data_IF_555374839907
#
_entry.id   IF_555374839907
#
_cell.length_a   1.000
_cell.length_b   1.000
_cell.length_c   1.000
_cell.angle_alpha   90.00
_cell.angle_beta   90.00
_cell.angle_gamma   90.00
#
_symmetry.space_group_name_H-M   'P 1'
#
loop_
_entity.id
_entity.type
_entity.pdbx_description
1 polymer ?
2 polymer ?
3 non-polymer ?
4 non-polymer ?
5 water ?
#
# COMPACT_ATOMS: atom_id res chain seq x y z
N UNK A 1 -16.00 -14.84 19.86
CA UNK A 1 -17.13 -14.60 18.91
C UNK A 1 -17.18 -15.69 17.84
N UNK A 2 -18.31 -15.76 17.14
CA UNK A 2 -18.45 -16.62 15.98
C UNK A 2 -17.50 -16.20 14.85
N UNK A 3 -17.25 -17.10 13.91
CA UNK A 3 -16.45 -16.81 12.72
C UNK A 3 -17.01 -15.61 11.96
N UNK A 4 -18.34 -15.56 11.81
CA UNK A 4 -19.02 -14.47 11.12
C UNK A 4 -18.81 -13.11 11.74
N UNK A 5 -18.94 -13.02 13.07
CA UNK A 5 -18.75 -11.77 13.81
C UNK A 5 -17.29 -11.33 13.82
N UNK A 6 -16.39 -12.30 13.95
CA UNK A 6 -14.95 -12.06 13.81
C UNK A 6 -14.64 -11.45 12.45
N UNK A 7 -15.17 -12.08 11.39
CA UNK A 7 -14.98 -11.60 10.02
C UNK A 7 -15.45 -10.16 9.80
N UNK A 8 -16.63 -9.84 10.30
CA UNK A 8 -17.21 -8.51 10.13
C UNK A 8 -16.39 -7.44 10.85
N UNK A 9 -15.99 -7.76 12.09
CA UNK A 9 -15.18 -6.85 12.89
C UNK A 9 -13.84 -6.55 12.18
N UNK A 10 -13.19 -7.59 11.67
CA UNK A 10 -11.92 -7.47 10.94
C UNK A 10 -12.03 -6.61 9.67
N UNK A 11 -13.10 -6.79 8.91
CA UNK A 11 -13.39 -5.98 7.73
C UNK A 11 -13.62 -4.49 8.08
N UNK A 12 -14.37 -4.23 9.15
CA UNK A 12 -14.56 -2.85 9.63
C UNK A 12 -13.22 -2.25 10.07
N UNK A 13 -12.43 -3.02 10.82
CA UNK A 13 -11.09 -2.59 11.22
C UNK A 13 -10.21 -2.30 10.00
N UNK A 14 -10.28 -3.17 9.00
CA UNK A 14 -9.56 -2.97 7.74
C UNK A 14 -10.03 -1.73 6.98
N UNK A 15 -11.34 -1.49 6.99
CA UNK A 15 -11.89 -0.28 6.35
C UNK A 15 -11.32 0.99 7.00
N UNK A 16 -11.26 0.99 8.33
CA UNK A 16 -10.76 2.14 9.07
C UNK A 16 -9.26 2.33 8.85
N UNK A 17 -8.52 1.23 8.79
CA UNK A 17 -7.08 1.32 8.52
C UNK A 17 -6.83 1.88 7.11
N UNK A 18 -7.62 1.44 6.15
CA UNK A 18 -7.49 1.94 4.77
C UNK A 18 -7.80 3.42 4.69
N UNK A 19 -8.86 3.86 5.39
CA UNK A 19 -9.21 5.29 5.47
C UNK A 19 -8.08 6.10 6.16
N UNK A 20 -7.53 5.56 7.24
CA UNK A 20 -6.43 6.19 7.97
C UNK A 20 -5.22 6.39 7.04
N UNK A 21 -4.92 5.37 6.25
CA UNK A 21 -3.78 5.40 5.37
C UNK A 21 -3.99 6.36 4.18
N UNK A 22 -5.17 6.34 3.55
CA UNK A 22 -5.52 7.29 2.48
C UNK A 22 -5.48 8.74 2.97
N UNK A 23 -5.97 8.97 4.18
CA UNK A 23 -5.95 10.30 4.78
C UNK A 23 -4.53 10.75 5.11
N UNK A 24 -3.70 9.85 5.63
CA UNK A 24 -2.29 10.14 5.87
C UNK A 24 -1.58 10.58 4.59
N UNK A 25 -1.79 9.84 3.51
CA UNK A 25 -1.23 10.18 2.19
C UNK A 25 -1.79 11.49 1.65
N UNK A 26 -3.07 11.72 1.87
CA UNK A 26 -3.75 12.96 1.47
C UNK A 26 -3.16 14.18 2.18
N UNK A 27 -2.89 14.05 3.47
CA UNK A 27 -2.27 15.13 4.25
C UNK A 27 -0.86 15.42 3.72
N UNK A 28 -0.11 14.36 3.42
CA UNK A 28 1.23 14.52 2.83
C UNK A 28 1.19 15.22 1.48
N UNK A 29 0.22 14.87 0.65
CA UNK A 29 0.06 15.48 -0.67
C UNK A 29 -0.22 16.98 -0.56
N UNK A 30 -1.20 17.35 0.27
CA UNK A 30 -1.59 18.75 0.49
C UNK A 30 -0.41 19.57 1.03
N UNK A 31 0.43 18.92 1.82
CA UNK A 31 1.61 19.53 2.43
C UNK A 31 2.77 19.64 1.44
N UNK A 32 2.80 18.77 0.43
CA UNK A 32 3.90 18.73 -0.55
C UNK A 32 4.99 17.75 -0.16
N UNK A 33 4.71 16.92 0.85
CA UNK A 33 5.69 15.98 1.41
C UNK A 33 5.95 14.79 0.47
N UNK A 34 4.99 14.49 -0.40
CA UNK A 34 5.11 13.43 -1.39
C UNK A 34 4.67 13.98 -2.74
N UNK A 35 5.27 13.47 -3.84
CA UNK A 35 4.86 13.91 -5.18
C UNK A 35 3.46 13.44 -5.56
N UNK A 36 2.87 14.14 -6.52
CA UNK A 36 1.53 13.83 -7.00
C UNK A 36 1.43 12.43 -7.59
N UNK A 37 2.45 12.03 -8.33
CA UNK A 37 2.54 10.70 -8.93
C UNK A 37 2.54 9.57 -7.90
N UNK A 38 3.13 9.83 -6.73
CA UNK A 38 3.20 8.83 -5.66
C UNK A 38 1.84 8.71 -4.99
N UNK A 39 1.19 9.84 -4.72
CA UNK A 39 -0.14 9.81 -4.14
C UNK A 39 -1.14 9.06 -5.02
N UNK A 40 -1.11 9.35 -6.31
CA UNK A 40 -2.04 8.73 -7.25
C UNK A 40 -1.85 7.20 -7.29
N UNK A 41 -0.61 6.75 -7.45
CA UNK A 41 -0.32 5.32 -7.48
C UNK A 41 -0.74 4.60 -6.20
N UNK A 42 -0.25 5.08 -5.06
CA UNK A 42 -0.55 4.43 -3.77
C UNK A 42 -2.02 4.66 -3.36
N UNK A 43 -2.50 5.89 -3.55
CA UNK A 43 -3.90 6.21 -3.26
C UNK A 43 -4.90 5.36 -4.01
N UNK A 44 -4.68 5.19 -5.31
CA UNK A 44 -5.57 4.34 -6.14
C UNK A 44 -5.61 2.88 -5.68
N UNK A 45 -4.47 2.34 -5.29
CA UNK A 45 -4.41 0.96 -4.84
C UNK A 45 -5.22 0.77 -3.55
N UNK A 46 -5.02 1.68 -2.59
CA UNK A 46 -5.74 1.62 -1.33
C UNK A 46 -7.24 1.81 -1.52
N UNK A 47 -7.63 2.77 -2.36
CA UNK A 47 -9.05 2.99 -2.64
C UNK A 47 -9.69 1.76 -3.31
N UNK A 48 -8.93 1.11 -4.19
CA UNK A 48 -9.39 -0.12 -4.86
C UNK A 48 -9.73 -1.18 -3.81
N UNK A 49 -8.80 -1.43 -2.89
CA UNK A 49 -8.99 -2.38 -1.80
C UNK A 49 -10.17 -1.97 -0.92
N UNK A 50 -10.34 -0.66 -0.72
CA UNK A 50 -11.40 -0.17 0.17
C UNK A 50 -12.77 -0.41 -0.41
N UNK A 51 -12.91 -0.23 -1.73
CA UNK A 51 -14.18 -0.55 -2.38
C UNK A 51 -14.57 -2.00 -2.09
N UNK A 52 -13.63 -2.93 -2.23
CA UNK A 52 -13.94 -4.35 -2.08
C UNK A 52 -14.24 -4.74 -0.64
N UNK A 53 -13.51 -4.13 0.30
CA UNK A 53 -13.79 -4.28 1.73
C UNK A 53 -15.24 -3.83 2.03
N UNK A 54 -15.65 -2.69 1.48
CA UNK A 54 -16.99 -2.15 1.70
C UNK A 54 -18.07 -2.96 1.02
N UNK A 55 -17.76 -3.47 -0.17
CA UNK A 55 -18.64 -4.39 -0.88
C UNK A 55 -18.88 -5.60 0.00
N UNK A 56 -17.80 -6.10 0.59
CA UNK A 56 -17.86 -7.27 1.46
C UNK A 56 -18.71 -7.02 2.71
N UNK A 57 -18.51 -5.86 3.34
CA UNK A 57 -19.31 -5.43 4.49
C UNK A 57 -20.79 -5.37 4.14
N UNK A 58 -21.12 -4.75 3.01
CA UNK A 58 -22.51 -4.69 2.53
C UNK A 58 -23.13 -6.07 2.31
N UNK A 59 -22.36 -6.99 1.74
CA UNK A 59 -22.83 -8.35 1.51
C UNK A 59 -23.17 -9.06 2.80
N UNK A 60 -22.36 -8.84 3.84
CA UNK A 60 -22.59 -9.41 5.16
C UNK A 60 -23.79 -8.77 5.88
N UNK A 61 -23.88 -7.44 5.84
CA UNK A 61 -24.87 -6.72 6.64
C UNK A 61 -26.21 -6.50 5.93
N UNK A 62 -26.31 -6.92 4.67
CA UNK A 62 -27.55 -6.78 3.87
C UNK A 62 -28.86 -7.27 4.54
N UNK A 63 -28.80 -8.31 5.40
CA UNK A 63 -29.99 -8.54 6.25
C UNK A 63 -30.33 -7.32 7.14
N UNK A 64 -31.04 -6.36 6.54
CA UNK A 64 -31.51 -5.13 7.21
C UNK A 64 -30.66 -4.63 8.39
N UNK A 65 -29.33 -4.65 8.19
CA UNK A 65 -28.34 -4.45 9.26
C UNK A 65 -28.60 -5.35 10.48
N UNK B 3 -33.91 -13.83 16.47
CA UNK B 3 -32.56 -14.48 16.56
C UNK B 3 -31.50 -13.50 17.07
N UNK B 4 -30.51 -14.03 17.79
CA UNK B 4 -29.39 -13.24 18.28
C UNK B 4 -28.32 -13.07 17.20
N UNK B 5 -27.36 -12.19 17.44
CA UNK B 5 -26.29 -11.90 16.47
C UNK B 5 -25.44 -13.13 16.15
N UNK B 6 -25.21 -13.97 17.17
CA UNK B 6 -24.41 -15.18 17.02
C UNK B 6 -24.96 -16.12 15.93
N UNK B 7 -26.28 -16.17 15.81
CA UNK B 7 -26.93 -16.99 14.80
C UNK B 7 -26.97 -16.27 13.45
N UNK B 8 -27.22 -14.97 13.51
CA UNK B 8 -27.31 -14.14 12.31
C UNK B 8 -25.97 -14.01 11.60
N UNK B 9 -24.89 -13.90 12.37
CA UNK B 9 -23.53 -13.83 11.82
C UNK B 9 -22.69 -15.01 12.31
N UNK B 10 -23.14 -16.22 11.99
CA UNK B 10 -22.48 -17.43 12.49
C UNK B 10 -21.22 -17.76 11.72
N UNK B 11 -21.37 -17.96 10.43
CA UNK B 11 -20.29 -18.41 9.57
C UNK B 11 -19.78 -17.25 8.71
N UNK B 12 -18.56 -17.41 8.20
CA UNK B 12 -17.96 -16.46 7.27
C UNK B 12 -18.75 -16.40 5.98
N UNK B 13 -18.87 -15.20 5.43
CA UNK B 13 -19.53 -14.93 4.16
C UNK B 13 -18.43 -14.59 3.13
N UNK B 14 -18.47 -15.23 1.94
CA UNK B 14 -17.44 -14.96 0.93
C UNK B 14 -17.63 -13.58 0.32
N UNK B 15 -16.55 -13.01 -0.23
CA UNK B 15 -16.60 -11.69 -0.87
C UNK B 15 -17.64 -11.63 -2.00
N UNK B 16 -17.63 -12.65 -2.85
CA UNK B 16 -18.65 -12.81 -3.88
C UNK B 16 -19.38 -14.11 -3.62
N UNK B 17 -20.65 -14.17 -4.01
CA UNK B 17 -21.40 -15.41 -3.96
C UNK B 17 -20.70 -16.47 -4.81
N UNK B 18 -20.64 -17.69 -4.29
CA UNK B 18 -19.97 -18.81 -4.97
C UNK B 18 -20.49 -19.11 -6.37
N UNK B 19 -21.64 -18.53 -6.71
CA UNK B 19 -22.26 -18.71 -8.01
C UNK B 19 -22.11 -17.49 -8.91
N UNK B 20 -21.31 -16.52 -8.50
CA UNK B 20 -21.10 -15.34 -9.33
C UNK B 20 -20.50 -15.78 -10.68
N UNK B 21 -21.06 -15.24 -11.76
CA UNK B 21 -20.55 -15.50 -13.10
C UNK B 21 -19.23 -14.76 -13.29
N UNK B 22 -18.44 -15.19 -14.26
CA UNK B 22 -17.17 -14.56 -14.57
C UNK B 22 -17.39 -13.11 -15.01
N UNK B 23 -18.44 -12.86 -15.80
CA UNK B 23 -18.76 -11.51 -16.28
C UNK B 23 -19.21 -10.57 -15.16
N UNK B 24 -20.04 -11.06 -14.25
CA UNK B 24 -20.52 -10.24 -13.11
C UNK B 24 -19.35 -9.83 -12.22
N UNK B 25 -18.45 -10.77 -11.96
CA UNK B 25 -17.29 -10.51 -11.11
C UNK B 25 -16.41 -9.46 -11.76
N UNK B 26 -16.25 -9.57 -13.08
CA UNK B 26 -15.47 -8.62 -13.86
C UNK B 26 -16.04 -7.21 -13.73
N UNK B 27 -17.37 -7.11 -13.74
CA UNK B 27 -18.09 -5.84 -13.60
C UNK B 27 -17.76 -5.17 -12.26
N UNK B 28 -17.82 -5.94 -11.18
CA UNK B 28 -17.56 -5.43 -9.84
C UNK B 28 -16.10 -4.99 -9.72
N UNK B 29 -15.19 -5.78 -10.29
CA UNK B 29 -13.77 -5.42 -10.30
C UNK B 29 -13.51 -4.13 -11.08
N UNK B 30 -14.26 -3.91 -12.16
CA UNK B 30 -14.18 -2.68 -12.94
C UNK B 30 -14.69 -1.50 -12.11
N UNK B 31 -15.77 -1.72 -11.36
CA UNK B 31 -16.31 -0.71 -10.45
C UNK B 31 -15.29 -0.32 -9.36
N UNK B 32 -14.53 -1.30 -8.87
CA UNK B 32 -13.49 -1.02 -7.86
C UNK B 32 -12.43 -0.08 -8.42
N UNK B 33 -12.12 -0.23 -9.72
CA UNK B 33 -11.16 0.64 -10.41
C UNK B 33 -11.71 2.03 -10.65
N UNK B 34 -12.97 2.10 -11.09
CA UNK B 34 -13.67 3.37 -11.25
C UNK B 34 -13.71 4.13 -9.93
N UNK B 35 -14.05 3.43 -8.85
CA UNK B 35 -14.08 4.03 -7.51
C UNK B 35 -12.73 4.58 -7.10
N UNK B 36 -11.66 3.82 -7.35
CA UNK B 36 -10.33 4.29 -6.98
C UNK B 36 -9.95 5.59 -7.68
N UNK B 37 -10.42 5.76 -8.92
CA UNK B 37 -10.18 7.00 -9.67
C UNK B 37 -10.98 8.14 -9.06
N UNK B 38 -12.25 7.90 -8.78
CA UNK B 38 -13.13 8.91 -8.17
C UNK B 38 -12.53 9.44 -6.86
N UNK B 39 -12.16 8.52 -5.97
CA UNK B 39 -11.56 8.89 -4.67
C UNK B 39 -10.22 9.63 -4.84
N UNK B 40 -9.33 9.04 -5.63
CA UNK B 40 -8.02 9.63 -5.88
C UNK B 40 -8.14 11.03 -6.49
N UNK B 41 -8.99 11.18 -7.50
CA UNK B 41 -9.24 12.47 -8.14
C UNK B 41 -9.81 13.50 -7.17
N UNK B 42 -10.64 13.06 -6.24
CA UNK B 42 -11.28 13.99 -5.30
C UNK B 42 -10.23 14.67 -4.44
N UNK B 43 -9.23 13.90 -4.01
CA UNK B 43 -8.11 14.40 -3.22
C UNK B 43 -7.18 15.31 -4.04
N UNK B 44 -6.97 14.97 -5.32
CA UNK B 44 -6.18 15.81 -6.23
C UNK B 44 -6.84 17.17 -6.47
N UNK B 45 -8.16 17.15 -6.73
CA UNK B 45 -8.93 18.38 -6.93
C UNK B 45 -8.82 19.29 -5.72
N UNK B 46 -9.01 18.70 -4.54
CA UNK B 46 -8.94 19.43 -3.28
C UNK B 46 -7.54 20.01 -3.02
N UNK B 47 -6.51 19.21 -3.32
CA UNK B 47 -5.13 19.65 -3.15
C UNK B 47 -4.76 20.78 -4.12
N UNK B 48 -5.33 20.76 -5.32
CA UNK B 48 -5.15 21.84 -6.29
C UNK B 48 -5.78 23.15 -5.80
N UNK B 49 -6.91 23.06 -5.11
CA UNK B 49 -7.57 24.23 -4.53
C UNK B 49 -6.70 24.91 -3.47
N UNK B 50 -5.85 24.13 -2.80
CA UNK B 50 -4.95 24.64 -1.78
C UNK B 50 -3.62 25.12 -2.36
N UNK B 51 -3.53 25.15 -3.69
CA UNK B 51 -2.31 25.54 -4.42
C UNK B 51 -1.05 24.79 -3.96
N UNK B 52 -1.20 23.48 -3.74
CA UNK B 52 -0.08 22.65 -3.32
C UNK B 52 0.47 21.79 -4.46
N UNK B 53 -0.24 21.79 -5.58
CA UNK B 53 0.19 21.03 -6.76
C UNK B 53 0.61 21.95 -7.90
N UNK B 54 1.71 21.58 -8.55
CA UNK B 54 2.20 22.27 -9.75
C UNK B 54 1.14 22.28 -10.85
N UNK B 55 0.96 23.42 -11.49
CA UNK B 55 -0.10 23.62 -12.48
C UNK B 55 -0.03 22.66 -13.68
N UNK B 56 1.19 22.33 -14.11
CA UNK B 56 1.40 21.40 -15.21
C UNK B 56 1.17 19.95 -14.76
N UNK B 57 1.76 19.57 -13.63
CA UNK B 57 1.59 18.24 -13.06
C UNK B 57 0.12 17.92 -12.78
N UNK B 58 -0.61 18.91 -12.27
CA UNK B 58 -2.05 18.78 -12.02
C UNK B 58 -2.82 18.50 -13.31
N UNK B 59 -2.58 19.30 -14.34
CA UNK B 59 -3.28 19.15 -15.60
C UNK B 59 -3.04 17.77 -16.22
N UNK B 60 -1.78 17.34 -16.25
CA UNK B 60 -1.41 16.04 -16.80
C UNK B 60 -2.01 14.87 -16.04
N UNK B 61 -1.95 14.93 -14.71
CA UNK B 61 -2.47 13.87 -13.85
C UNK B 61 -3.98 13.72 -13.97
N UNK B 62 -4.69 14.85 -13.98
CA UNK B 62 -6.14 14.85 -14.06
C UNK B 62 -6.59 14.43 -15.47
N UNK B 63 -5.88 14.88 -16.49
CA UNK B 63 -6.11 14.41 -17.85
C UNK B 63 -6.03 12.87 -17.94
N UNK B 64 -4.98 12.29 -17.37
CA UNK B 64 -4.79 10.83 -17.36
C UNK B 64 -5.91 10.11 -16.62
N UNK B 65 -6.29 10.63 -15.45
CA UNK B 65 -7.37 10.05 -14.67
C UNK B 65 -8.72 10.11 -15.40
N UNK B 66 -8.97 11.24 -16.07
CA UNK B 66 -10.20 11.39 -16.87
C UNK B 66 -10.27 10.40 -18.02
N UNK B 67 -9.16 10.22 -18.74
CA UNK B 67 -9.08 9.25 -19.84
C UNK B 67 -9.31 7.81 -19.35
N UNK B 68 -8.63 7.44 -18.27
CA UNK B 68 -8.78 6.12 -17.63
C UNK B 68 -10.22 5.83 -17.23
N UNK B 69 -10.87 6.78 -16.57
CA UNK B 69 -12.28 6.71 -16.19
C UNK B 69 -13.18 6.39 -17.39
N UNK B 70 -12.90 7.04 -18.51
CA UNK B 70 -13.67 6.83 -19.75
C UNK B 70 -13.49 5.42 -20.30
N UNK B 71 -12.26 4.91 -20.26
CA UNK B 71 -11.95 3.55 -20.71
C UNK B 71 -12.73 2.51 -19.89
N UNK B 72 -12.70 2.63 -18.57
CA UNK B 72 -13.41 1.69 -17.70
C UNK B 72 -14.93 1.74 -17.93
N UNK B 73 -15.50 2.94 -17.91
CA UNK B 73 -16.92 3.14 -18.11
C UNK B 73 -17.42 2.56 -19.45
N UNK B 74 -16.63 2.74 -20.52
CA UNK B 74 -17.02 2.25 -21.85
C UNK B 74 -16.72 0.77 -22.07
N UNK B 75 -17.07 -0.06 -21.09
CA UNK B 75 -16.90 -1.50 -21.16
C UNK B 75 -17.97 -2.20 -20.33
N UNK B 76 -17.79 -3.50 -20.10
CA UNK B 76 -18.67 -4.33 -19.24
C UNK B 76 -20.15 -4.25 -19.64
N UNK B 77 -20.40 -4.41 -20.95
CA UNK B 77 -21.74 -4.27 -21.55
C UNK B 77 -22.27 -2.83 -21.53
N UNK B 78 -21.77 -2.04 -20.59
CA UNK B 78 -22.14 -0.61 -20.41
C UNK B 78 -23.47 -0.45 -19.65
N UNK B 79 -24.34 -1.45 -19.76
CA UNK B 79 -25.61 -1.46 -19.04
C UNK B 79 -25.43 -2.00 -17.62
N UNK B 80 -24.50 -2.95 -17.47
CA UNK B 80 -24.29 -3.65 -16.20
C UNK B 80 -23.62 -2.79 -15.13
N UNK B 81 -22.90 -1.76 -15.55
CA UNK B 81 -22.24 -0.83 -14.62
C UNK B 81 -23.23 0.16 -13.98
N UNK B 82 -24.22 0.58 -14.77
CA UNK B 82 -25.28 1.48 -14.28
C UNK B 82 -26.22 0.77 -13.31
N UNK B 83 -26.34 -0.55 -13.48
CA UNK B 83 -27.09 -1.43 -12.58
C UNK B 83 -26.65 -1.24 -11.13
N UNK B 84 -25.34 -1.13 -10.91
CA UNK B 84 -24.75 -1.04 -9.59
C UNK B 84 -24.63 0.38 -9.05
N UNK B 85 -24.53 1.36 -9.96
CA UNK B 85 -24.34 2.77 -9.58
C UNK B 85 -25.34 3.26 -8.53
N UNK B 86 -26.60 2.87 -8.70
CA UNK B 86 -27.66 3.26 -7.77
C UNK B 86 -27.49 2.63 -6.38
N UNK B 87 -27.04 1.38 -6.34
CA UNK B 87 -26.81 0.66 -5.08
C UNK B 87 -25.55 1.13 -4.35
N UNK B 88 -24.59 1.65 -5.12
CA UNK B 88 -23.39 2.29 -4.59
C UNK B 88 -23.78 3.63 -3.94
N UNK B 89 -24.68 4.38 -4.59
CA UNK B 89 -25.22 5.63 -4.04
C UNK B 89 -25.99 5.44 -2.74
N UNK B 90 -26.71 4.32 -2.63
CA UNK B 90 -27.50 4.00 -1.43
C UNK B 90 -26.59 3.69 -0.24
N UNK B 91 -25.51 2.96 -0.48
CA UNK B 91 -24.50 2.68 0.54
C UNK B 91 -23.80 3.99 0.95
N UNK B 92 -23.39 4.78 -0.04
CA UNK B 92 -22.68 6.04 0.17
C UNK B 92 -23.50 7.04 0.97
N UNK B 93 -24.80 7.13 0.67
CA UNK B 93 -25.73 8.01 1.40
C UNK B 93 -25.93 7.56 2.84
N UNK B 94 -26.03 6.25 3.04
CA UNK B 94 -26.16 5.65 4.38
C UNK B 94 -24.97 6.00 5.27
N UNK B 95 -23.77 5.94 4.73
CA UNK B 95 -22.56 6.12 5.53
C UNK B 95 -21.83 7.44 5.27
N UNK B 96 -22.52 8.38 4.60
CA UNK B 96 -21.98 9.69 4.28
C UNK B 96 -20.63 9.63 3.56
N UNK B 97 -20.56 8.81 2.53
CA UNK B 97 -19.37 8.72 1.68
C UNK B 97 -19.54 9.65 0.49
N UNK B 98 -18.70 10.67 0.41
CA UNK B 98 -18.83 11.71 -0.61
C UNK B 98 -17.54 11.87 -1.42
N UNK B 99 -17.67 12.43 -2.63
CA UNK B 99 -16.53 12.75 -3.48
C UNK B 99 -16.90 13.88 -4.44
N UNK B 100 -17.52 14.93 -3.89
CA UNK B 100 -18.18 15.98 -4.67
C UNK B 100 -17.28 16.77 -5.63
N UNK B 101 -16.01 16.96 -5.27
CA UNK B 101 -15.06 17.64 -6.16
C UNK B 101 -14.73 16.78 -7.38
N UNK B 102 -14.59 15.46 -7.16
CA UNK B 102 -14.36 14.50 -8.24
C UNK B 102 -15.55 14.41 -9.16
N UNK B 103 -16.74 14.28 -8.56
CA UNK B 103 -17.98 14.17 -9.31
C UNK B 103 -18.20 15.39 -10.22
N UNK B 104 -17.92 16.58 -9.68
CA UNK B 104 -18.04 17.83 -10.45
C UNK B 104 -17.07 17.87 -11.64
N UNK B 105 -15.85 17.40 -11.43
CA UNK B 105 -14.85 17.37 -12.51
C UNK B 105 -15.20 16.34 -13.57
N UNK B 106 -15.61 15.15 -13.13
CA UNK B 106 -16.00 14.08 -14.04
C UNK B 106 -17.23 14.43 -14.88
N UNK B 107 -18.13 15.25 -14.31
CA UNK B 107 -19.27 15.79 -15.05
C UNK B 107 -18.83 16.55 -16.30
N UNK B 108 -17.87 17.45 -16.12
CA UNK B 108 -17.41 18.31 -17.20
C UNK B 108 -16.52 17.57 -18.21
N UNK B 109 -15.47 16.92 -17.73
CA UNK B 109 -14.52 16.22 -18.60
C UNK B 109 -14.88 14.75 -18.75
N UNK C 1 12.91 26.50 3.54
CA UNK C 1 14.36 26.22 3.33
C UNK C 1 14.68 26.11 1.82
N UNK C 2 15.93 25.79 1.51
CA UNK C 2 16.33 25.53 0.12
C UNK C 2 15.72 24.22 -0.35
N UNK C 3 15.74 24.02 -1.68
CA UNK C 3 15.16 22.82 -2.28
C UNK C 3 15.78 21.54 -1.73
N UNK C 4 17.11 21.55 -1.58
CA UNK C 4 17.85 20.38 -1.07
C UNK C 4 17.50 19.99 0.35
N UNK C 5 17.38 21.00 1.21
CA UNK C 5 16.99 20.78 2.61
C UNK C 5 15.51 20.40 2.76
N UNK C 6 14.63 21.01 1.97
CA UNK C 6 13.23 20.63 1.90
C UNK C 6 13.09 19.16 1.49
N UNK C 7 13.89 18.76 0.51
CA UNK C 7 13.87 17.38 0.01
C UNK C 7 14.30 16.38 1.07
N UNK C 8 15.42 16.65 1.74
CA UNK C 8 15.94 15.78 2.79
C UNK C 8 14.99 15.68 3.99
N UNK C 9 14.39 16.81 4.36
CA UNK C 9 13.36 16.85 5.40
C UNK C 9 12.18 15.94 5.02
N UNK C 10 11.65 16.11 3.80
CA UNK C 10 10.52 15.33 3.31
C UNK C 10 10.87 13.83 3.21
N UNK C 11 12.09 13.52 2.81
CA UNK C 11 12.54 12.13 2.76
C UNK C 11 12.62 11.48 4.14
N UNK C 12 13.06 12.23 5.15
CA UNK C 12 13.07 11.74 6.52
C UNK C 12 11.63 11.52 7.03
N UNK C 13 10.73 12.45 6.71
CA UNK C 13 9.30 12.29 7.01
C UNK C 13 8.73 11.00 6.37
N UNK C 14 9.03 10.76 5.09
CA UNK C 14 8.61 9.54 4.41
C UNK C 14 9.20 8.29 5.05
N UNK C 15 10.49 8.35 5.38
CA UNK C 15 11.15 7.21 6.02
C UNK C 15 10.47 6.83 7.32
N UNK C 16 10.18 7.84 8.15
CA UNK C 16 9.56 7.59 9.44
C UNK C 16 8.13 7.05 9.30
N UNK C 17 7.37 7.64 8.38
CA UNK C 17 6.01 7.16 8.08
C UNK C 17 6.02 5.69 7.63
N UNK C 18 7.02 5.27 6.86
CA UNK C 18 7.19 3.87 6.47
C UNK C 18 7.50 2.94 7.65
N UNK C 19 8.47 3.32 8.49
CA UNK C 19 8.72 2.63 9.77
C UNK C 19 7.45 2.51 10.62
N UNK C 20 6.76 3.63 10.80
CA UNK C 20 5.59 3.72 11.66
C UNK C 20 4.43 2.86 11.16
N UNK C 21 4.24 2.86 9.84
CA UNK C 21 3.14 2.13 9.20
C UNK C 21 3.40 0.62 9.28
N UNK C 22 4.64 0.21 9.05
CA UNK C 22 5.01 -1.19 9.21
C UNK C 22 4.71 -1.65 10.64
N UNK C 23 5.11 -0.85 11.63
CA UNK C 23 4.81 -1.16 13.03
C UNK C 23 3.29 -1.21 13.28
N UNK C 24 2.56 -0.22 12.77
CA UNK C 24 1.10 -0.19 12.91
C UNK C 24 0.46 -1.45 12.32
N UNK C 25 0.94 -1.90 11.17
CA UNK C 25 0.50 -3.15 10.54
C UNK C 25 0.82 -4.39 11.37
N UNK C 26 2.01 -4.42 11.96
CA UNK C 26 2.37 -5.54 12.86
C UNK C 26 1.42 -5.62 14.06
N UNK C 27 0.98 -4.47 14.56
CA UNK C 27 0.06 -4.46 15.71
C UNK C 27 -1.32 -4.94 15.31
N UNK C 28 -1.72 -4.67 14.05
CA UNK C 28 -2.96 -5.25 13.52
C UNK C 28 -2.86 -6.77 13.48
N UNK C 29 -1.70 -7.28 13.07
CA UNK C 29 -1.45 -8.72 13.06
C UNK C 29 -1.64 -9.29 14.46
N UNK C 30 -0.98 -8.68 15.44
CA UNK C 30 -1.04 -9.13 16.83
C UNK C 30 -2.48 -9.13 17.36
N UNK C 31 -3.25 -8.10 16.97
CA UNK C 31 -4.66 -8.01 17.34
C UNK C 31 -5.57 -8.94 16.54
N UNK C 32 -5.03 -9.59 15.51
CA UNK C 32 -5.82 -10.54 14.71
C UNK C 32 -6.68 -9.86 13.65
N UNK C 33 -6.43 -8.58 13.41
CA UNK C 33 -7.26 -7.76 12.55
C UNK C 33 -6.91 -7.91 11.05
N UNK C 34 -5.68 -8.35 10.77
CA UNK C 34 -5.27 -8.77 9.44
C UNK C 34 -4.60 -10.14 9.55
N UNK C 35 -4.72 -11.00 8.51
CA UNK C 35 -4.01 -12.27 8.58
C UNK C 35 -2.53 -12.10 8.23
N UNK C 36 -1.75 -13.14 8.51
CA UNK C 36 -0.31 -13.12 8.28
C UNK C 36 0.06 -12.81 6.84
N UNK C 37 -0.65 -13.43 5.89
CA UNK C 37 -0.39 -13.22 4.47
C UNK C 37 -0.50 -11.76 4.04
N UNK C 38 -1.44 -11.04 4.65
CA UNK C 38 -1.60 -9.60 4.38
C UNK C 38 -0.46 -8.79 5.00
N UNK C 39 -0.08 -9.15 6.23
CA UNK C 39 1.03 -8.45 6.84
C UNK C 39 2.30 -8.62 6.01
N UNK C 40 2.59 -9.85 5.59
CA UNK C 40 3.80 -10.11 4.82
C UNK C 40 3.81 -9.32 3.51
N UNK C 41 2.71 -9.38 2.76
CA UNK C 41 2.61 -8.71 1.46
C UNK C 41 2.78 -7.20 1.56
N UNK C 42 2.01 -6.58 2.47
CA UNK C 42 2.06 -5.12 2.65
C UNK C 42 3.33 -4.69 3.34
N UNK C 43 3.76 -5.44 4.36
CA UNK C 43 5.02 -5.19 5.05
C UNK C 43 6.22 -5.23 4.12
N UNK C 44 6.27 -6.23 3.25
CA UNK C 44 7.33 -6.35 2.25
C UNK C 44 7.37 -5.15 1.30
N UNK C 45 6.19 -4.69 0.88
CA UNK C 45 6.08 -3.54 -0.02
C UNK C 45 6.58 -2.25 0.62
N UNK C 46 6.12 -1.97 1.84
CA UNK C 46 6.55 -0.76 2.54
C UNK C 46 8.04 -0.78 2.82
N UNK C 47 8.56 -1.95 3.19
CA UNK C 47 9.98 -2.08 3.48
C UNK C 47 10.84 -1.95 2.22
N UNK C 48 10.32 -2.40 1.08
CA UNK C 48 11.00 -2.19 -0.21
C UNK C 48 11.10 -0.69 -0.49
N UNK C 49 9.99 0.01 -0.35
CA UNK C 49 9.94 1.46 -0.50
C UNK C 49 10.88 2.19 0.45
N UNK C 50 10.99 1.69 1.67
CA UNK C 50 11.86 2.31 2.66
C UNK C 50 13.34 2.22 2.28
N UNK C 51 13.78 1.07 1.77
CA UNK C 51 15.17 0.98 1.29
C UNK C 51 15.51 2.07 0.27
N UNK C 52 14.61 2.28 -0.68
CA UNK C 52 14.78 3.28 -1.73
C UNK C 52 14.89 4.69 -1.16
N UNK C 53 14.06 5.00 -0.16
CA UNK C 53 14.10 6.28 0.55
C UNK C 53 15.45 6.46 1.27
N UNK C 54 15.91 5.40 1.93
CA UNK C 54 17.20 5.38 2.63
C UNK C 54 18.37 5.48 1.66
N UNK C 55 18.27 4.75 0.54
CA UNK C 55 19.23 4.87 -0.54
C UNK C 55 19.33 6.31 -1.01
N UNK C 56 18.18 6.95 -1.20
CA UNK C 56 18.10 8.36 -1.60
C UNK C 56 18.75 9.32 -0.59
N UNK C 57 18.46 9.10 0.69
CA UNK C 57 19.06 9.90 1.77
C UNK C 57 20.59 9.77 1.77
N UNK C 58 21.06 8.53 1.61
CA UNK C 58 22.48 8.20 1.55
C UNK C 58 23.19 8.91 0.39
N UNK C 59 22.49 9.03 -0.75
CA UNK C 59 22.99 9.77 -1.90
C UNK C 59 23.08 11.27 -1.64
N UNK C 60 22.11 11.82 -0.93
CA UNK C 60 22.07 13.25 -0.63
C UNK C 60 23.16 13.65 0.36
N UNK C 61 23.42 12.77 1.31
CA UNK C 61 24.35 13.02 2.41
C UNK C 61 25.73 12.45 2.13
N UNK C 62 26.03 12.23 0.84
CA UNK C 62 27.30 11.66 0.38
C UNK C 62 28.60 12.32 0.90
N UNK C 63 28.61 13.67 1.05
CA UNK C 63 29.74 14.23 1.79
C UNK C 63 29.46 14.35 3.29
N UNK D 7 24.63 25.94 1.11
CA UNK D 7 25.38 25.71 -0.15
C UNK D 7 25.50 24.21 -0.44
N UNK D 8 25.73 23.44 0.63
CA UNK D 8 25.91 22.00 0.53
C UNK D 8 24.63 21.27 0.09
N UNK D 9 23.47 21.85 0.42
CA UNK D 9 22.17 21.26 0.07
C UNK D 9 21.26 22.27 -0.62
N UNK D 10 21.79 22.99 -1.61
CA UNK D 10 20.99 24.00 -2.31
C UNK D 10 19.99 23.36 -3.28
N UNK D 11 20.47 22.39 -4.05
CA UNK D 11 19.67 21.78 -5.10
C UNK D 11 19.13 20.41 -4.69
N UNK D 12 18.04 20.01 -5.33
CA UNK D 12 17.46 18.69 -5.16
C UNK D 12 18.33 17.64 -5.85
N UNK D 13 18.32 16.42 -5.31
CA UNK D 13 19.06 15.30 -5.88
C UNK D 13 18.08 14.21 -6.32
N UNK D 14 18.16 13.75 -7.59
CA UNK D 14 17.26 12.69 -8.06
C UNK D 14 17.55 11.35 -7.38
N UNK D 15 16.55 10.47 -7.32
CA UNK D 15 16.70 9.15 -6.69
C UNK D 15 17.78 8.32 -7.38
N UNK D 16 17.77 8.37 -8.71
CA UNK D 16 18.80 7.72 -9.53
C UNK D 16 19.52 8.77 -10.36
N UNK D 17 20.82 8.60 -10.49
CA UNK D 17 21.63 9.35 -11.43
C UNK D 17 21.02 9.25 -12.83
N UNK D 18 21.11 10.33 -13.60
CA UNK D 18 20.60 10.39 -14.97
C UNK D 18 21.23 9.34 -15.89
N UNK D 19 22.46 8.94 -15.55
CA UNK D 19 23.21 7.96 -16.34
C UNK D 19 23.45 6.66 -15.57
N UNK D 20 22.59 6.35 -14.59
CA UNK D 20 22.69 5.06 -13.90
C UNK D 20 22.59 3.90 -14.92
N UNK D 21 23.49 2.93 -14.77
CA UNK D 21 23.50 1.77 -15.65
C UNK D 21 22.37 0.80 -15.29
N UNK D 22 22.00 -0.03 -16.27
CA UNK D 22 21.01 -1.07 -16.05
C UNK D 22 21.42 -2.01 -14.92
N UNK D 23 22.69 -2.42 -14.91
CA UNK D 23 23.22 -3.31 -13.88
C UNK D 23 23.16 -2.71 -12.47
N UNK D 24 23.49 -1.43 -12.34
CA UNK D 24 23.45 -0.76 -11.04
C UNK D 24 22.03 -0.65 -10.52
N UNK D 25 21.09 -0.35 -11.43
CA UNK D 25 19.69 -0.25 -11.04
C UNK D 25 19.14 -1.61 -10.61
N UNK D 26 19.53 -2.67 -11.31
CA UNK D 26 19.22 -4.05 -10.91
C UNK D 26 19.77 -4.38 -9.51
N UNK D 27 20.97 -3.89 -9.21
CA UNK D 27 21.58 -4.08 -7.89
C UNK D 27 20.74 -3.42 -6.79
N UNK D 28 20.33 -2.17 -7.02
CA UNK D 28 19.50 -1.45 -6.04
C UNK D 28 18.19 -2.17 -5.77
N UNK D 29 17.52 -2.59 -6.84
CA UNK D 29 16.26 -3.31 -6.75
C UNK D 29 16.42 -4.61 -5.97
N UNK D 30 17.51 -5.33 -6.22
CA UNK D 30 17.81 -6.57 -5.51
C UNK D 30 18.03 -6.27 -4.02
N UNK D 31 18.81 -5.24 -3.74
CA UNK D 31 19.06 -4.82 -2.36
C UNK D 31 17.80 -4.38 -1.63
N UNK D 32 16.87 -3.74 -2.33
CA UNK D 32 15.60 -3.33 -1.74
C UNK D 32 14.79 -4.56 -1.30
N UNK D 33 14.88 -5.64 -2.08
CA UNK D 33 14.19 -6.89 -1.77
C UNK D 33 14.79 -7.62 -0.58
N UNK D 34 16.12 -7.69 -0.51
CA UNK D 34 16.84 -8.24 0.64
C UNK D 34 16.50 -7.49 1.94
N UNK D 35 16.57 -6.16 1.90
CA UNK D 35 16.19 -5.29 3.00
C UNK D 35 14.76 -5.58 3.47
N UNK D 36 13.87 -5.69 2.49
CA UNK D 36 12.46 -5.98 2.72
C UNK D 36 12.24 -7.30 3.45
N UNK D 37 13.01 -8.32 3.09
CA UNK D 37 12.93 -9.65 3.70
C UNK D 37 13.44 -9.63 5.14
N UNK D 38 14.57 -8.95 5.37
CA UNK D 38 15.14 -8.81 6.71
C UNK D 38 14.13 -8.16 7.68
N UNK D 39 13.48 -7.10 7.22
CA UNK D 39 12.50 -6.36 8.01
C UNK D 39 11.25 -7.20 8.28
N UNK D 40 10.70 -7.78 7.22
CA UNK D 40 9.52 -8.65 7.29
C UNK D 40 9.73 -9.86 8.19
N UNK D 41 10.87 -10.53 8.01
CA UNK D 41 11.21 -11.72 8.80
C UNK D 41 11.29 -11.40 10.29
N UNK D 42 11.92 -10.27 10.62
CA UNK D 42 12.04 -9.83 12.02
C UNK D 42 10.67 -9.74 12.69
N UNK D 43 9.70 -9.14 11.97
CA UNK D 43 8.34 -9.00 12.48
C UNK D 43 7.61 -10.34 12.56
N UNK D 44 7.91 -11.24 11.63
CA UNK D 44 7.30 -12.57 11.66
C UNK D 44 7.78 -13.35 12.90
N UNK D 45 9.08 -13.32 13.17
CA UNK D 45 9.67 -13.99 14.33
C UNK D 45 9.15 -13.39 15.64
N UNK D 46 9.06 -12.06 15.68
CA UNK D 46 8.48 -11.36 16.84
C UNK D 46 7.00 -11.70 17.04
N UNK D 47 6.27 -11.85 15.94
CA UNK D 47 4.85 -12.23 15.99
C UNK D 47 4.67 -13.65 16.53
N UNK D 48 5.58 -14.55 16.17
CA UNK D 48 5.50 -15.93 16.63
C UNK D 48 5.81 -16.07 18.13
N UNK D 49 6.72 -15.26 18.65
CA UNK D 49 7.06 -15.30 20.08
C UNK D 49 5.86 -14.91 20.95
N UNK D 50 4.94 -14.15 20.36
CA UNK D 50 3.62 -13.92 20.94
C UNK D 50 2.68 -15.01 20.42
N UNK D 51 1.41 -14.98 20.82
CA UNK D 51 0.45 -15.96 20.30
C UNK D 51 -0.27 -15.42 19.07
N UNK D 52 0.47 -14.77 18.18
CA UNK D 52 -0.11 -14.08 17.03
C UNK D 52 -0.29 -15.00 15.85
N UNK D 53 0.62 -15.96 15.73
CA UNK D 53 0.73 -16.84 14.58
C UNK D 53 1.04 -18.24 15.07
N UNK D 54 0.41 -19.26 14.49
CA UNK D 54 0.64 -20.65 14.92
C UNK D 54 1.92 -21.23 14.33
N UNK D 55 2.27 -22.44 14.76
CA UNK D 55 3.50 -23.12 14.35
C UNK D 55 3.58 -23.30 12.83
N UNK D 56 2.48 -23.72 12.23
CA UNK D 56 2.41 -24.01 10.79
C UNK D 56 2.68 -22.75 9.97
N UNK D 57 1.99 -21.67 10.32
CA UNK D 57 2.14 -20.36 9.68
C UNK D 57 3.58 -19.84 9.77
N UNK D 58 4.13 -19.90 10.98
CA UNK D 58 5.50 -19.47 11.24
C UNK D 58 6.49 -20.25 10.37
N UNK D 59 6.42 -21.58 10.43
CA UNK D 59 7.35 -22.44 9.69
C UNK D 59 7.28 -22.21 8.17
N UNK D 60 6.08 -22.24 7.61
CA UNK D 60 5.86 -22.02 6.18
C UNK D 60 6.32 -20.63 5.73
N UNK D 61 5.99 -19.61 6.52
CA UNK D 61 6.33 -18.24 6.17
C UNK D 61 7.84 -17.99 6.26
N UNK D 62 8.47 -18.49 7.31
CA UNK D 62 9.92 -18.33 7.48
C UNK D 62 10.69 -19.07 6.38
N UNK D 63 10.32 -20.33 6.13
CA UNK D 63 10.92 -21.11 5.04
C UNK D 63 10.82 -20.40 3.68
N UNK D 64 9.66 -19.81 3.40
CA UNK D 64 9.46 -19.07 2.14
C UNK D 64 10.33 -17.83 2.04
N UNK D 65 10.45 -17.10 3.14
CA UNK D 65 11.29 -15.91 3.21
C UNK D 65 12.77 -16.26 3.07
N UNK D 66 13.20 -17.32 3.75
CA UNK D 66 14.58 -17.78 3.65
C UNK D 66 14.91 -18.24 2.24
N UNK D 67 13.98 -18.95 1.61
CA UNK D 67 14.15 -19.41 0.23
C UNK D 67 14.27 -18.26 -0.78
N UNK D 68 13.46 -17.22 -0.60
CA UNK D 68 13.54 -16.05 -1.46
C UNK D 68 14.81 -15.24 -1.22
N UNK D 69 15.24 -15.19 0.04
CA UNK D 69 16.48 -14.53 0.43
C UNK D 69 17.69 -15.13 -0.27
N UNK D 70 17.74 -16.45 -0.31
CA UNK D 70 18.83 -17.18 -0.97
C UNK D 70 18.86 -16.90 -2.48
N UNK D 71 17.69 -16.94 -3.12
CA UNK D 71 17.55 -16.58 -4.53
C UNK D 71 18.16 -15.21 -4.83
N UNK D 72 17.70 -14.18 -4.12
CA UNK D 72 18.21 -12.82 -4.31
C UNK D 72 19.71 -12.72 -4.06
N UNK D 73 20.18 -13.44 -3.04
CA UNK D 73 21.59 -13.44 -2.66
C UNK D 73 22.51 -14.09 -3.72
N UNK D 74 21.96 -15.02 -4.51
CA UNK D 74 22.74 -15.63 -5.60
C UNK D 74 22.01 -15.77 -6.94
N UNK D 75 21.69 -14.62 -7.54
CA UNK D 75 21.07 -14.60 -8.87
C UNK D 75 21.56 -13.39 -9.68
N UNK D 76 20.69 -12.39 -9.82
CA UNK D 76 21.01 -11.18 -10.59
C UNK D 76 22.16 -10.39 -9.97
N UNK D 77 23.34 -10.58 -10.54
CA UNK D 77 24.57 -9.84 -10.17
C UNK D 77 25.10 -10.12 -8.76
N UNK D 78 25.17 -11.41 -8.41
CA UNK D 78 25.71 -11.87 -7.13
C UNK D 78 27.12 -11.33 -6.87
N UNK D 79 27.93 -11.33 -7.92
CA UNK D 79 29.32 -10.86 -7.84
C UNK D 79 29.38 -9.35 -7.63
N UNK D 80 28.40 -8.65 -8.21
CA UNK D 80 28.33 -7.19 -8.11
C UNK D 80 27.83 -6.71 -6.75
N UNK D 81 26.86 -7.42 -6.17
CA UNK D 81 26.33 -7.06 -4.85
C UNK D 81 27.29 -7.46 -3.72
N UNK D 82 28.23 -8.34 -4.03
CA UNK D 82 29.28 -8.73 -3.09
C UNK D 82 30.50 -7.81 -3.19
N UNK D 83 30.65 -7.18 -4.37
CA UNK D 83 31.66 -6.16 -4.59
C UNK D 83 31.13 -4.80 -4.09
N UNK D 84 29.85 -4.58 -4.31
CA UNK D 84 29.16 -3.37 -3.86
C UNK D 84 29.10 -3.33 -2.34
N UNK D 85 28.87 -4.50 -1.72
CA UNK D 85 28.70 -4.59 -0.28
C UNK D 85 29.47 -5.77 0.31
N UNK D 86 30.30 -5.50 1.30
CA UNK D 86 31.13 -6.53 1.93
C UNK D 86 30.55 -7.06 3.25
N UNK D 87 31.24 -8.02 3.86
CA UNK D 87 30.83 -8.68 5.11
C UNK D 87 29.48 -9.40 4.99
N UNK D 88 28.73 -9.45 6.09
CA UNK D 88 27.44 -10.15 6.13
C UNK D 88 26.36 -9.25 6.75
N UNK D 89 26.56 -8.89 8.03
CA UNK D 89 25.62 -8.03 8.77
C UNK D 89 26.07 -6.57 8.76
N UNK D 90 26.97 -6.22 7.84
CA UNK D 90 27.38 -4.84 7.62
C UNK D 90 26.30 -4.10 6.85
N UNK D 91 25.43 -4.85 6.18
CA UNK D 91 24.28 -4.31 5.47
C UNK D 91 23.31 -3.65 6.45
N UNK D 92 23.03 -4.34 7.55
CA UNK D 92 22.19 -3.80 8.63
C UNK D 92 22.81 -2.58 9.30
N UNK D 93 24.15 -2.50 9.30
CA UNK D 93 24.89 -1.37 9.86
C UNK D 93 24.64 -0.12 9.03
N UNK D 94 25.08 -0.16 7.77
CA UNK D 94 24.96 0.96 6.83
C UNK D 94 23.53 1.49 6.72
N UNK D 95 22.57 0.58 6.61
CA UNK D 95 21.18 0.98 6.39
C UNK D 95 20.35 1.01 7.67
N UNK D 96 21.05 1.02 8.81
CA UNK D 96 20.45 1.25 10.12
C UNK D 96 19.23 0.39 10.42
N UNK D 97 19.38 -0.91 10.15
CA UNK D 97 18.32 -1.88 10.39
C UNK D 97 18.32 -2.27 11.86
N UNK D 98 17.16 -2.17 12.50
CA UNK D 98 16.98 -2.64 13.86
C UNK D 98 16.19 -3.95 13.82
N UNK D 99 16.90 -5.07 13.67
CA UNK D 99 16.27 -6.37 13.48
C UNK D 99 17.08 -7.51 14.09
N UNK D 100 17.26 -7.46 15.40
CA UNK D 100 18.08 -8.43 16.15
C UNK D 100 17.66 -9.89 15.96
N UNK D 101 16.36 -10.14 15.89
CA UNK D 101 15.83 -11.49 15.69
C UNK D 101 16.09 -12.03 14.29
N UNK D 102 15.95 -11.16 13.29
CA UNK D 102 16.12 -11.52 11.88
C UNK D 102 17.56 -11.88 11.53
N UNK D 103 18.51 -11.16 12.12
CA UNK D 103 19.95 -11.41 11.91
C UNK D 103 20.33 -12.85 12.30
N UNK D 104 19.75 -13.34 13.40
CA UNK D 104 20.09 -14.65 13.97
C UNK D 104 19.59 -15.81 13.10
N UNK D 105 18.40 -15.67 12.51
CA UNK D 105 17.82 -16.72 11.66
C UNK D 105 18.55 -16.86 10.33
N UNK D 106 19.11 -15.74 9.86
CA UNK D 106 19.79 -15.69 8.56
C UNK D 106 21.24 -16.18 8.60
N UNK D 107 21.83 -16.19 9.78
CA UNK D 107 23.22 -16.62 9.96
C UNK D 107 23.37 -18.16 10.00
N UNK D 108 22.27 -18.86 10.25
CA UNK D 108 22.26 -20.32 10.31
C UNK D 108 22.33 -20.92 8.90
X LIG E 1 -1.82 8.53 12.60
X LIG F 1 -1.00 -0.25 3.87
X LIG F 1 -1.38 -0.62 2.51
X LIG F 1 0.43 -0.52 4.03
X LIG F 1 -1.20 1.19 4.07
X LIG F 1 -1.76 -0.99 4.89
X LIG F 1 -3.23 -1.25 4.54
X LIG F 1 -3.92 -1.96 5.71
X LIG F 1 -5.34 -2.37 5.35
X LIG F 1 -5.47 -3.88 5.17
X LIG F 1 -6.48 -4.20 4.09
X LIG F 1 -6.51 -5.72 3.80
X LIG F 1 -7.61 -6.04 2.78
X LIG F 1 -7.49 -7.51 2.33
X LIG F 1 -8.82 -7.98 1.73
X LIG G 1 9.33 6.77 -4.12
X LIG G 1 10.58 7.24 -3.52
X LIG G 1 8.47 7.92 -4.43
X LIG G 1 9.65 6.09 -5.39
X LIG G 1 8.67 5.80 -3.22
X LIG G 1 8.73 6.22 -1.75
X LIG G 1 7.34 6.59 -1.27
X LIG G 1 7.30 6.95 0.20
X LIG G 1 5.94 7.54 0.54
X LIG G 1 5.67 7.47 2.03
X LIG G 1 4.32 6.83 2.30
X LIG G 1 4.15 6.52 3.78
X LIG G 1 3.00 5.54 4.02
X LIG G 1 1.85 6.24 4.70
X LIG H 1 -8.70 -13.16 18.02
X LIG H 1 -8.92 -12.72 16.65
X LIG H 1 -9.18 -14.55 18.17
X LIG H 1 -7.26 -13.13 18.31
X LIG H 1 -9.40 -12.30 19.00
X LIG H 1 -10.48 -11.41 18.37
X LIG H 1 -10.88 -10.30 19.34
X LIG H 1 -12.01 -9.44 18.79
X LIG H 1 -12.15 -8.14 19.58
X LIG H 1 -13.62 -7.76 19.74
X LIG H 1 -13.77 -6.33 20.25
X LIG H 1 -15.24 -5.91 20.28
X LIG H 1 -15.38 -4.43 20.62
X LIG H 1 -16.16 -3.69 19.54
X LIG I 1 -25.35 -6.65 -3.46
X LIG I 1 -25.38 -6.67 -2.00
X LIG I 1 -24.43 -7.70 -3.95
X LIG I 1 -26.70 -6.93 -3.96
X LIG I 1 -24.93 -5.33 -3.96
X LIG I 1 -23.72 -4.79 -3.21
X LIG I 1 -23.60 -3.28 -3.34
X LIG I 1 -22.54 -2.77 -2.37
X LIG I 1 -22.16 -1.32 -2.64
X LIG I 1 -20.76 -1.04 -2.12
X LIG I 1 -20.49 0.45 -2.22
X LIG I 1 -19.06 0.80 -1.87
X LIG I 1 -18.79 2.23 -2.27
X LIG I 1 -17.87 2.90 -1.26
X LIG J 1 -16.70 9.39 7.16
X LIG J 1 -18.14 9.66 7.29
X LIG J 1 -16.20 9.91 5.88
X LIG J 1 -16.00 10.09 8.26
X LIG J 1 -16.43 7.95 7.28
X LIG J 1 -17.50 7.07 6.62
X LIG J 1 -17.35 5.64 7.12
X LIG J 1 -17.87 4.63 6.11
X LIG J 1 -18.43 3.41 6.83
X LIG J 1 -18.21 2.13 6.05
X LIG J 1 -18.19 0.92 6.98
X LIG J 1 -19.58 0.48 7.41
X LIG J 1 -19.55 -0.13 8.81
X LIG J 1 -20.63 -1.16 9.00
X LIG K 1 26.29 7.35 8.63
X LIG K 1 27.50 7.16 7.83
X LIG K 1 25.32 6.29 8.32
X LIG K 1 26.64 7.28 10.06
X LIG K 1 25.74 8.71 8.39
X LIG K 1 25.32 8.95 6.93
X LIG K 1 24.68 10.33 6.80
X LIG K 1 23.16 10.24 6.70
X LIG K 1 22.48 11.33 7.54
X LIG K 1 21.00 11.44 7.20
X LIG K 1 20.16 11.66 8.44
X LIG K 1 19.38 12.96 8.32
X LIG K 1 19.18 13.58 9.69
X LIG K 1 17.86 14.32 9.73
X LIG L 1 29.53 11.38 11.55
X LIG L 1 30.99 11.25 11.69
X LIG L 1 28.94 10.05 11.27
X LIG L 1 28.98 11.90 12.82
X LIG L 1 29.16 12.31 10.47
X LIG L 1 30.19 12.34 9.32
X LIG L 1 30.03 13.60 8.48
X LIG L 1 29.08 13.35 7.30
X LIG L 1 27.98 14.42 7.28
X LIG L 1 26.59 13.77 7.28
X LIG L 1 25.59 14.67 8.00
X LIG L 1 24.53 15.21 7.04
X LIG L 1 23.40 15.88 7.81
X LIG L 1 22.07 15.71 7.08
X LIG M 1 17.05 4.94 14.97
X LIG M 1 18.48 4.82 15.29
X LIG M 1 16.49 3.61 14.66
X LIG M 1 16.35 5.49 16.14
X LIG M 1 16.84 5.86 13.83
X LIG M 1 17.86 5.66 12.72
X LIG M 1 17.27 6.06 11.38
X LIG M 1 18.37 6.10 10.31
X LIG M 1 17.95 6.96 9.13
X LIG M 1 17.96 6.14 7.84
X LIG M 1 18.82 6.79 6.77
X LIG M 1 20.16 6.06 6.64
X LIG M 1 20.91 6.47 5.37
X LIG M 1 21.87 5.36 4.98
#
# INVERSE_FOLDING_TARGET
>A
MTDGLNQLYNLVAQDYALTDTIEALSRMLHRGTIPLDTFVKQGRELARQQFLVRWHIQRITSPLS
>B
GAMDISQLFHDEVPLFDNSITSKDKEVIETLSEIYSIVITLDHVEKAYLKDSIDDTQYTNTVDKLLKQFKVYLNSQNKEEINKHFQSIEAFADTYNITASNAITRLERG
>C
MTDGLNQLYNLVAQDYALTDTIEALSRMLHRGTIPLDTFVKQGRELARQQFLVRWHIQRITSPLS
>D
GAMDISQLFHDEVPLFDNSITSKDKEVIETLSEIYSIVITLDHVEKAYLKDSIDDTQYTNTVDKLLKQFKVYLNSQNKEEINKHFQSIEAFADTYNITASNAITRLERG
>E hetero
1 MG MG
>F hetero
1 DDQ N1 O1 CM1 CM2 C1 C2 C3 C4 C5 C6 C7 C8 C9 C10
>G hetero
1 DDQ N1 O1 CM1 CM2 C1 C2 C3 C4 C5 C6 C7 C8 C9 C10
>H hetero
1 DDQ N1 O1 CM1 CM2 C1 C2 C3 C4 C5 C6 C7 C8 C9 C10
>I hetero
1 DDQ N1 O1 CM1 CM2 C1 C2 C3 C4 C5 C6 C7 C8 C9 C10
>J hetero
1 DDQ N1 O1 CM1 CM2 C1 C2 C3 C4 C5 C6 C7 C8 C9 C10
>K hetero
1 DDQ N1 O1 CM1 CM2 C1 C2 C3 C4 C5 C6 C7 C8 C9 C10
>L hetero
1 DDQ N1 O1 CM1 CM2 C1 C2 C3 C4 C5 C6 C7 C8 C9 C10
>M hetero
1 DDQ N1 O1 CM1 CM2 C1 C2 C3 C4 C5 C6 C7 C8 C9 C10
#
